data_IF_207711630852
#
_entry.id   IF_207711630852
#
_cell.length_a   1.000
_cell.length_b   1.000
_cell.length_c   1.000
_cell.angle_alpha   90.00
_cell.angle_beta   90.00
_cell.angle_gamma   90.00
#
_symmetry.space_group_name_H-M   'P 1'
#
loop_
_entity.id
_entity.type
_entity.pdbx_description
1 polymer ?
#
# COMPACT_ATOMS: atom_id res chain seq x y z
N UNK A 1 13.18 4.37 -15.66
CA UNK A 1 12.25 2.71 -15.80
C UNK A 1 12.07 1.82 -14.35
N UNK A 2 11.62 2.20 -13.96
CA UNK A 2 11.28 0.83 -12.29
C UNK A 2 11.41 -0.05 -12.79
N UNK A 3 12.39 -1.13 -12.82
CA UNK A 3 13.06 -2.02 -13.67
C UNK A 3 12.42 -3.49 -12.59
N UNK A 4 12.35 -4.41 -13.40
CA UNK A 4 11.64 -5.80 -13.34
C UNK A 4 11.65 -6.33 -11.74
N UNK A 5 12.47 -5.86 -10.91
CA UNK A 5 12.38 -5.84 -9.69
C UNK A 5 11.35 -5.45 -8.53
N UNK A 6 10.61 -4.40 -9.65
CA UNK A 6 9.50 -3.94 -9.16
C UNK A 6 8.05 -5.26 -8.91
N UNK A 7 8.28 -6.33 -9.38
CA UNK A 7 7.04 -7.18 -9.86
C UNK A 7 7.18 -8.10 -8.90
N UNK A 8 8.20 -8.10 -7.90
CA UNK A 8 8.09 -9.67 -6.86
C UNK A 8 7.42 -8.96 -5.57
N UNK A 9 7.41 -7.64 -5.41
CA UNK A 9 6.69 -6.60 -4.12
C UNK A 9 6.25 -5.76 -4.88
N UNK A 10 4.55 -5.99 -4.77
CA UNK A 10 3.65 -5.06 -5.20
C UNK A 10 3.03 -4.03 -3.91
N UNK A 11 3.10 -3.17 -3.77
CA UNK A 11 2.07 -2.72 -2.79
C UNK A 11 0.94 -2.42 -2.79
N UNK A 12 0.22 -2.11 -4.01
CA UNK A 12 -1.44 -2.16 -3.97
C UNK A 12 -1.89 -3.49 -3.45
N UNK A 13 -1.08 -4.84 -4.24
CA UNK A 13 -1.09 -6.54 -4.08
C UNK A 13 -1.27 -6.04 -2.78
N UNK A 14 -0.58 -5.98 -2.14
CA UNK A 14 -0.27 -6.16 -0.67
C UNK A 14 -1.26 -5.51 0.37
N UNK A 15 -1.24 -3.96 -0.14
CA UNK A 15 -2.81 -3.04 0.51
C UNK A 15 -3.85 -4.16 0.53
N UNK A 16 -3.91 -4.47 -0.51
CA UNK A 16 -5.76 -5.35 -1.13
C UNK A 16 -5.45 -6.21 -0.14
N UNK A 17 -4.33 -7.39 0.11
CA UNK A 17 -4.68 -8.04 1.01
C UNK A 17 -4.72 -8.12 2.43
N UNK A 18 -3.70 -7.23 3.11
CA UNK A 18 -3.94 -6.33 4.15
C UNK A 18 -5.72 -6.32 4.95
N UNK A 19 -6.57 -5.42 3.43
CA UNK A 19 -7.40 -4.96 4.30
C UNK A 19 -8.41 -5.82 3.92
N UNK A 20 -8.17 -7.11 3.33
CA UNK A 20 -8.70 -8.28 2.97
C UNK A 20 -8.68 -9.22 4.65
N UNK A 21 -7.73 -9.12 5.27
CA UNK A 21 -7.34 -9.73 6.68
C UNK A 21 -7.84 -9.02 7.67
N UNK A 22 -7.73 -7.59 7.54
CA UNK A 22 -8.06 -6.84 8.73
C UNK A 22 -9.60 -5.61 8.78
N UNK A 23 -10.38 -6.30 7.51
CA UNK A 23 -11.60 -5.36 7.30
C UNK A 23 -11.27 -3.85 7.42
N UNK A 24 -10.53 -3.18 8.35
CA UNK A 24 -10.36 -1.45 8.61
C UNK A 24 -8.86 -1.93 8.45
N UNK A 25 -8.20 -0.53 8.34
CA UNK A 25 -6.83 -0.49 8.18
C UNK A 25 -6.64 1.33 8.11
N UNK A 26 -5.71 2.33 8.63
CA UNK A 26 -5.56 3.33 7.89
C UNK A 26 -3.59 3.02 7.31
N UNK A 27 -3.64 4.53 6.66
CA UNK A 27 -2.56 4.12 5.79
C UNK A 27 -1.07 4.21 6.81
N UNK A 28 -1.12 4.58 7.75
CA UNK A 28 0.29 3.72 8.66
C UNK A 28 0.36 2.24 9.41
N UNK A 29 -0.52 1.80 9.20
CA UNK A 29 -0.70 0.25 9.89
C UNK A 29 -0.50 -0.79 8.79
N UNK A 30 -0.94 -0.33 7.37
CA UNK A 30 -0.51 -0.49 5.79
C UNK A 30 1.00 -0.69 5.75
N UNK A 31 1.69 0.45 5.75
CA UNK A 31 2.82 0.96 5.35
C UNK A 31 3.83 0.27 6.50
N UNK A 32 3.22 -0.26 7.79
CA UNK A 32 4.49 -0.67 9.32
C UNK A 32 4.55 -2.18 8.45
N UNK A 33 3.09 -2.43 8.63
CA UNK A 33 3.37 -3.67 7.72
C UNK A 33 3.70 -4.68 6.66
N UNK A 34 3.91 -3.74 5.28
CA UNK A 34 4.98 -3.52 4.58
C UNK A 34 5.79 -3.42 4.29
N UNK A 35 6.61 -2.70 5.59
CA UNK A 35 7.93 -2.28 5.51
C UNK A 35 8.31 -3.74 6.50
N UNK A 36 7.62 -4.01 6.77
CA UNK A 36 7.86 -5.33 7.72
C UNK A 36 7.83 -6.68 6.81
N UNK A 37 7.34 -7.03 5.97
CA UNK A 37 7.74 -7.46 4.89
C UNK A 37 8.58 -7.52 3.59
N UNK A 38 9.18 -6.01 3.54
CA UNK A 38 9.93 -5.73 2.85
C UNK A 38 11.42 -6.36 3.54
N UNK A 39 11.24 -6.29 4.93
CA UNK A 39 13.06 -6.83 6.00
C UNK A 39 12.60 -8.32 5.79
N UNK A 40 11.57 -9.31 5.76
CA UNK A 40 11.37 -10.62 5.80
C UNK A 40 12.09 -11.36 4.30
N UNK A 41 11.12 -10.22 3.37
CA UNK A 41 11.59 -10.33 1.88
C UNK A 41 13.52 -10.65 1.70
N UNK A 42 13.71 -9.10 2.56
CA UNK A 42 15.15 -9.01 2.08
C UNK A 42 16.20 -10.01 2.91
N UNK A 43 15.73 -10.44 4.25
CA UNK A 43 16.57 -11.65 4.89
C UNK A 43 16.72 -12.94 3.78
N UNK A 44 15.27 -13.09 3.12
CA UNK A 44 15.36 -14.28 2.15
C UNK A 44 16.19 -14.25 1.11
N UNK A 45 16.25 -12.94 0.79
CA UNK A 45 17.08 -12.48 -0.42
C UNK A 45 18.97 -12.37 0.07
N UNK A 46 19.24 -11.88 1.00
CA UNK A 46 20.52 -11.82 1.55
C UNK A 46 20.65 -13.37 1.78
N UNK A 47 19.87 -14.75 1.93
CA UNK A 47 20.44 -16.19 2.20
C UNK A 47 20.82 -16.47 0.44
N UNK A 48 19.89 -16.00 0.00
CA UNK A 48 20.75 -16.46 -1.52
C UNK A 48 21.74 -15.40 -2.34
N UNK A 49 22.03 -14.56 -2.31
CA UNK A 49 22.67 -13.78 -2.48
C UNK A 49 22.43 -12.55 -3.27
N UNK A 50 21.09 -12.19 -3.34
CA UNK A 50 20.44 -11.15 -4.14
C UNK A 50 20.28 -9.98 -3.64
N UNK A 51 20.76 -8.59 -4.14
CA UNK A 51 20.04 -7.88 -3.69
C UNK A 51 19.22 -7.36 -3.05
N UNK A 52 18.98 -6.12 -1.81
CA UNK A 52 17.46 -5.89 -1.50
C UNK A 52 16.48 -5.19 -2.22
N UNK A 53 15.39 -5.49 -1.85
CA UNK A 53 14.54 -3.95 -1.99
C UNK A 53 14.50 -3.14 -1.20
N UNK A 54 14.44 -1.84 -1.98
CA UNK A 54 14.58 -0.70 -1.27
C UNK A 54 13.16 -0.29 -0.67
N UNK A 55 12.87 0.11 0.66
CA UNK A 55 11.63 0.29 1.01
C UNK A 55 11.46 2.43 1.10
N UNK A 56 10.22 2.18 0.16
CA UNK A 56 9.59 3.72 0.11
C UNK A 56 9.58 4.36 1.68
N UNK A 57 9.88 5.28 1.72
CA UNK A 57 9.68 6.60 2.93
C UNK A 57 8.18 5.87 3.09
N UNK A 58 7.68 6.98 4.18
CA UNK A 58 6.13 6.55 4.58
C UNK A 58 5.01 7.88 3.39
N UNK A 59 5.99 9.01 3.32
CA UNK A 59 5.41 10.17 2.08
C UNK A 59 5.07 9.58 1.34
N UNK A 60 6.04 8.61 0.45
CA UNK A 60 5.98 8.21 -1.01
C UNK A 60 4.87 7.39 -0.83
N UNK A 61 4.84 6.50 -0.04
CA UNK A 61 3.63 5.69 0.19
C UNK A 61 2.36 6.22 0.50
N UNK A 62 1.90 7.24 1.14
CA UNK A 62 1.19 7.95 1.66
C UNK A 62 0.82 8.47 0.07
N UNK A 63 1.46 9.21 -0.23
CA UNK A 63 1.17 9.75 -2.27
C UNK A 63 0.50 8.39 -3.06
N UNK A 64 1.19 7.26 -2.82
CA UNK A 64 0.46 6.16 -3.17
C UNK A 64 -0.71 5.43 -3.22
N UNK A 65 -1.34 5.49 -1.53
CA UNK A 65 -1.86 5.43 -1.15
C UNK A 65 -3.29 5.58 -1.61
N UNK A 66 -2.85 7.52 -1.70
CA UNK A 66 -4.17 8.46 -2.32
C UNK A 66 -4.63 7.69 -3.37
N UNK A 67 -3.51 7.25 -4.39
CA UNK A 67 -4.65 6.83 -5.57
C UNK A 67 -5.66 5.54 -5.25
N UNK A 68 -5.55 4.69 -4.37
CA UNK A 68 -6.72 3.53 -4.07
C UNK A 68 -7.87 4.62 -3.38
N UNK A 69 -7.65 6.09 -3.05
CA UNK A 69 -8.45 7.06 -2.58
C UNK A 69 -9.41 7.46 -3.66
N UNK A 70 -8.99 7.59 -4.59
CA UNK A 70 -9.11 8.48 -6.04
C UNK A 70 -9.91 7.38 -6.95
N UNK A 71 -9.17 6.14 -6.88
CA UNK A 71 -9.86 5.60 -7.69
C UNK A 71 -11.28 4.79 -6.90
N UNK A 72 -11.55 5.13 -5.82
CA UNK A 72 -12.77 4.47 -5.22
C UNK A 72 -12.21 3.12 -4.81
N UNK A 73 -11.34 2.46 -4.65
CA UNK A 73 -10.96 1.16 -3.85
C UNK A 73 -10.99 0.88 -2.70
N UNK A 74 -10.80 2.29 -2.07
CA UNK A 74 -11.26 2.41 -0.50
C UNK A 74 -12.03 3.59 -0.18
N UNK A 75 -12.80 3.09 1.26
CA UNK A 75 -13.50 4.34 1.36
C UNK A 75 -13.12 4.43 2.97
N UNK A 76 -13.48 6.03 3.44
CA UNK A 76 -12.82 6.07 4.71
C UNK A 76 -14.46 5.59 6.13
N UNK A 77 -13.91 4.86 7.27
CA UNK A 77 -14.96 4.63 8.09
C UNK A 77 -15.10 5.85 8.95
N UNK A 78 -15.97 5.74 9.66
CA UNK A 78 -16.18 6.55 10.98
C UNK A 78 -15.14 6.65 12.09
N UNK A 79 -14.19 5.44 12.01
CA UNK A 79 -13.05 5.34 13.10
C UNK A 79 -11.85 6.32 12.88
N UNK A 80 -11.41 7.08 13.89
CA UNK A 80 -10.67 7.83 13.85
C UNK A 80 -9.27 7.24 15.16
N UNK A 81 -8.09 7.25 15.03
CA UNK A 81 -7.19 6.99 15.91
C UNK A 81 -6.67 8.16 16.52
N UNK A 82 -5.65 8.52 17.89
CA UNK A 82 -4.82 9.40 17.68
C UNK A 82 -3.37 8.82 16.50
N UNK A 83 -2.73 9.99 16.60
CA UNK A 83 -1.36 9.27 15.57
C UNK A 83 -0.48 9.23 16.59
N UNK A 84 0.76 8.92 16.28
CA UNK A 84 2.51 8.43 17.16
C UNK A 84 2.40 9.67 17.81
N UNK A 85 2.28 10.83 17.44
CA UNK A 85 2.42 12.00 17.72
C UNK A 85 1.29 13.20 17.77
N UNK A 86 1.09 13.67 18.95
CA UNK A 86 -0.12 14.56 19.09
C UNK A 86 -0.35 15.75 18.29
N UNK A 87 1.13 16.52 17.94
CA UNK A 87 1.02 17.16 16.53
C UNK A 87 0.25 16.56 15.26
N UNK A 88 0.44 16.02 14.62
CA UNK A 88 -0.01 14.78 13.66
C UNK A 88 -1.93 14.92 13.86
N UNK A 89 -2.17 14.94 12.40
CA UNK A 89 -3.80 14.50 12.23
C UNK A 89 -3.97 12.97 12.50
N UNK A 90 -4.93 13.15 13.14
CA UNK A 90 -5.50 11.41 13.68
C UNK A 90 -5.59 10.62 12.21
N UNK A 91 -5.46 9.46 12.58
CA UNK A 91 -5.66 8.46 11.68
C UNK A 91 -6.86 7.77 11.52
N UNK A 92 -6.79 8.46 10.46
CA UNK A 92 -8.56 7.22 9.48
C UNK A 92 -8.11 6.24 9.09
N UNK A 93 -9.19 5.75 8.98
CA UNK A 93 -9.15 4.09 8.92
C UNK A 93 -9.98 4.03 7.59
N UNK A 94 -9.80 2.92 6.54
CA UNK A 94 -10.57 2.77 5.11
C UNK A 94 -11.24 1.19 5.78
N UNK A 95 -11.66 1.06 4.65
CA UNK A 95 -12.13 -0.37 4.40
C UNK A 95 -12.15 -0.38 2.78
N UNK A 96 -12.70 -1.69 2.53
CA UNK A 96 -12.74 -1.88 0.84
C UNK A 96 -14.25 -1.86 0.48
N UNK A 97 -14.35 -1.19 -0.59
CA UNK A 97 -15.54 -0.68 -1.23
C UNK A 97 -15.76 -2.23 -2.23
N UNK A 98 -17.00 -2.30 -2.66
CA UNK A 98 -16.94 -3.34 -3.69
C UNK A 98 -16.05 -3.11 -4.93
N UNK A 99 -16.09 -2.10 -5.64
CA UNK A 99 -15.12 -1.75 -6.47
C UNK A 99 -13.50 -2.46 -5.72
N UNK A 100 -13.18 -2.08 -4.63
CA UNK A 100 -11.80 -2.24 -4.09
C UNK A 100 -12.24 -3.69 -4.15
N UNK A 101 -12.74 -4.80 -4.13
CA UNK A 101 -12.90 -5.88 -3.47
C UNK A 101 -12.49 -6.50 -5.13
N UNK A 102 -13.50 -6.46 -6.45
CA UNK A 102 -13.85 -7.06 -7.44
C UNK A 102 -12.15 -6.68 -8.49
N UNK A 103 -11.90 -5.03 -7.97
CA UNK A 103 -10.65 -4.91 -8.99
C UNK A 103 -9.64 -5.55 -8.80
N UNK A 104 -8.68 -6.03 -9.65
CA UNK A 104 -7.49 -6.22 -9.81
C UNK A 104 -6.20 -5.49 -10.81
N UNK A 105 -6.83 -4.83 -11.75
CA UNK A 105 -5.33 -4.04 -12.12
C UNK A 105 -5.06 -2.48 -11.49
N UNK A 106 -6.14 -1.67 -10.68
CA UNK A 106 -6.04 -1.11 -9.67
C UNK A 106 -4.92 -1.29 -8.50
N UNK A 107 -5.07 -2.30 -8.34
CA UNK A 107 -4.10 -2.82 -7.00
C UNK A 107 -2.55 -2.94 -7.54
N UNK A 108 -2.71 -3.56 -9.09
CA UNK A 108 -0.94 -4.13 -9.72
C UNK A 108 -0.86 -2.45 -10.02
N UNK A 109 -1.03 -1.41 -11.08
CA UNK A 109 -0.64 -0.39 -10.93
C UNK A 109 -2.00 0.97 -10.90
N UNK A 110 -1.93 1.71 -9.83
CA UNK A 110 -2.91 2.56 -9.90
C UNK A 110 -2.93 3.47 -10.53
N UNK A 111 -1.49 4.30 -10.85
CA UNK A 111 -1.26 5.39 -11.57
C UNK A 111 -1.51 5.32 -12.92
N UNK A 112 -1.31 3.78 -13.79
CA UNK A 112 -1.64 3.73 -15.12
C UNK A 112 -2.97 3.07 -14.94
N UNK A 113 -3.98 2.85 -14.09
CA UNK A 113 -5.61 2.93 -14.07
C UNK A 113 -5.74 3.95 -14.02
N UNK A 114 -5.60 5.30 -13.36
CA UNK A 114 -6.02 6.61 -13.24
C UNK A 114 -5.64 7.52 -14.50
N UNK A 115 -4.31 7.08 -15.35
CA UNK A 115 -4.30 7.63 -16.11
C UNK A 115 -3.15 6.81 -17.26
N UNK A 116 -4.16 6.23 -18.08
CA UNK A 116 -3.93 5.53 -19.04
C UNK A 116 -3.12 5.70 -20.38
N UNK A 117 -2.83 7.14 -20.42
CA UNK A 117 -1.93 7.68 -21.38
C UNK A 117 -0.40 7.70 -20.79
N UNK A 118 -0.41 7.58 -19.70
CA UNK A 118 1.09 7.24 -19.19
C UNK A 118 1.83 5.63 -19.01
N UNK A 119 1.22 4.94 -19.99
CA UNK A 119 1.40 3.27 -20.12
C UNK A 119 1.83 2.72 -21.54
#
# INVERSE_FOLDING_TARGET
PWGRGASEYRPGLFTKQYFVEHDEACAADVYYALSEEIRRLNMARAEIGEAPFKRPNYSSFAKYFHWFKLLGLVEPTDRREPAIYDFLEERQFYRLTDKGKAEEAAWQDPVRTAHPEFG
#
